data_IF_951154136209
#
_entry.id   IF_951154136209
#
_cell.length_a   1.000
_cell.length_b   1.000
_cell.length_c   1.000
_cell.angle_alpha   90.00
_cell.angle_beta   90.00
_cell.angle_gamma   90.00
#
_symmetry.space_group_name_H-M   'P 1'
#
loop_
_entity.id
_entity.type
_entity.pdbx_description
1 polymer ?
#
# COMPACT_ATOMS: atom_id res chain seq x y z
N UNK A 1 10.89 12.26 -19.51
CA UNK A 1 10.48 10.81 -20.18
C UNK A 1 8.91 10.69 -20.62
N UNK A 2 8.70 10.80 -21.45
CA UNK A 2 7.07 10.20 -22.62
C UNK A 2 7.01 8.69 -21.88
N UNK A 3 5.76 8.88 -20.82
CA UNK A 3 5.13 7.39 -20.43
C UNK A 3 4.80 6.56 -21.55
N UNK A 4 5.32 4.98 -21.29
CA UNK A 4 5.39 4.08 -22.14
C UNK A 4 4.88 2.54 -21.15
N UNK A 5 4.07 2.14 -21.77
CA UNK A 5 3.69 0.74 -21.01
C UNK A 5 3.92 0.03 -22.18
N UNK A 6 5.41 -1.70 -21.63
CA UNK A 6 5.28 -2.52 -22.33
C UNK A 6 4.89 -3.96 -21.98
N UNK A 7 4.20 -4.60 -22.81
CA UNK A 7 3.44 -6.15 -22.13
C UNK A 7 4.56 -6.87 -23.16
N UNK A 8 5.03 -7.80 -22.28
CA UNK A 8 5.54 -8.82 -23.25
C UNK A 8 4.74 -10.80 -22.37
N UNK A 9 3.82 -10.92 -23.41
CA UNK A 9 3.36 -11.92 -23.13
C UNK A 9 4.00 -13.56 -23.70
N UNK A 10 4.30 -14.17 -23.04
CA UNK A 10 4.87 -15.75 -23.76
C UNK A 10 3.73 -16.65 -23.86
N UNK A 11 3.67 -17.04 -25.25
CA UNK A 11 2.93 -17.78 -25.63
C UNK A 11 3.22 -19.35 -25.95
N UNK A 12 1.98 -20.18 -25.90
CA UNK A 12 2.15 -21.61 -26.50
C UNK A 12 3.03 -21.92 -27.55
N UNK A 13 3.83 -22.51 -28.21
CA UNK A 13 4.74 -22.93 -29.24
C UNK A 13 3.02 -22.67 -30.18
N UNK A 14 3.10 -22.08 -31.56
CA UNK A 14 2.67 -21.70 -32.52
C UNK A 14 3.12 -21.54 -34.04
N UNK A 15 2.12 -21.30 -34.80
CA UNK A 15 2.86 -20.56 -35.92
C UNK A 15 2.68 -19.26 -36.21
N UNK A 16 3.74 -18.06 -35.97
CA UNK A 16 3.35 -16.87 -35.98
C UNK A 16 2.21 -16.01 -37.27
N UNK A 17 2.39 -17.17 -38.30
CA UNK A 17 0.91 -16.62 -39.32
C UNK A 17 -0.65 -16.81 -38.59
N UNK A 18 -0.69 -17.35 -37.72
CA UNK A 18 -1.89 -17.75 -36.86
C UNK A 18 -2.44 -16.52 -35.62
N UNK A 19 -1.39 -15.44 -35.85
CA UNK A 19 -1.29 -14.33 -34.82
C UNK A 19 -1.75 -12.89 -36.41
N UNK A 20 -1.59 -13.65 -37.07
CA UNK A 20 -1.71 -11.86 -38.03
C UNK A 20 -3.04 -12.36 -38.85
N UNK A 21 -4.18 -12.74 -38.05
CA UNK A 21 -5.11 -12.90 -38.75
C UNK A 21 -5.96 -11.19 -39.02
N UNK A 22 -6.94 -10.78 -39.83
CA UNK A 22 -7.19 -9.42 -39.77
C UNK A 22 -7.55 -8.95 -38.82
N UNK A 23 -6.80 -7.44 -38.85
CA UNK A 23 -7.03 -6.50 -37.44
C UNK A 23 -6.49 -7.16 -36.52
N UNK A 24 -5.06 -7.39 -35.90
CA UNK A 24 -5.04 -7.73 -34.36
C UNK A 24 -4.37 -6.54 -33.62
N UNK A 25 -4.31 -5.08 -34.03
CA UNK A 25 -4.78 -3.71 -33.27
C UNK A 25 -5.78 -3.78 -32.67
N UNK A 26 -6.65 -3.86 -33.61
CA UNK A 26 -7.96 -3.74 -33.21
C UNK A 26 -8.31 -4.63 -31.92
N UNK A 27 -8.42 -5.88 -32.54
CA UNK A 27 -8.50 -7.30 -31.60
C UNK A 27 -7.90 -7.05 -30.18
N UNK A 28 -6.32 -6.58 -30.08
CA UNK A 28 -5.92 -6.42 -28.51
C UNK A 28 -6.59 -5.15 -28.11
N UNK A 29 -7.12 -3.92 -28.75
CA UNK A 29 -7.50 -2.72 -28.40
C UNK A 29 -8.90 -3.08 -27.63
N UNK A 30 -9.49 -3.95 -28.49
CA UNK A 30 -10.61 -5.24 -27.70
C UNK A 30 -10.38 -5.51 -26.19
N UNK A 31 -9.42 -6.20 -26.33
CA UNK A 31 -8.71 -6.85 -25.20
C UNK A 31 -8.67 -6.11 -23.95
N UNK A 32 -7.77 -5.85 -24.95
CA UNK A 32 -7.36 -4.26 -23.31
C UNK A 32 -8.54 -3.27 -22.65
N UNK A 33 -9.74 -3.26 -23.35
CA UNK A 33 -10.52 -1.93 -23.69
C UNK A 33 -9.69 -0.79 -23.24
N UNK A 34 -9.17 -0.36 -24.81
CA UNK A 34 -8.42 0.35 -24.78
C UNK A 34 -9.28 1.40 -26.26
N UNK A 35 -8.71 2.39 -26.89
CA UNK A 35 -8.59 2.90 -28.27
C UNK A 35 -7.27 2.07 -29.04
N UNK A 36 -7.94 1.68 -30.01
CA UNK A 36 -6.68 1.62 -31.05
C UNK A 36 -5.02 1.93 -31.20
N UNK A 37 -6.09 3.19 -31.04
CA UNK A 37 -4.55 4.53 -31.28
C UNK A 37 -3.19 4.90 -30.09
N UNK A 38 -4.15 4.17 -28.97
CA UNK A 38 -3.11 4.16 -27.73
C UNK A 38 -2.08 2.45 -28.27
N UNK A 39 -2.07 1.92 -29.29
CA UNK A 39 -1.17 0.58 -29.56
C UNK A 39 -0.41 1.11 -30.44
N UNK A 40 1.24 1.16 -30.15
CA UNK A 40 1.71 2.09 -31.06
C UNK A 40 2.84 0.80 -32.02
N UNK A 41 3.18 -0.03 -31.36
CA UNK A 41 3.64 -1.49 -31.81
C UNK A 41 3.35 -2.32 -31.46
N UNK A 42 3.17 -3.35 -32.23
CA UNK A 42 3.11 -5.34 -31.91
C UNK A 42 4.02 -5.49 -32.68
N UNK A 43 4.76 -6.54 -32.05
CA UNK A 43 6.05 -7.82 -32.24
C UNK A 43 5.82 -9.14 -31.79
N UNK A 44 5.83 -10.39 -33.05
CA UNK A 44 5.71 -11.13 -32.52
C UNK A 44 7.17 -11.89 -32.79
N UNK A 45 7.89 -12.75 -31.99
CA UNK A 45 9.19 -13.03 -32.07
C UNK A 45 9.05 -14.40 -31.55
N UNK A 46 9.25 -14.86 -32.61
CA UNK A 46 10.11 -16.67 -32.71
C UNK A 46 11.23 -16.73 -31.83
N UNK A 47 11.17 -17.64 -31.47
CA UNK A 47 12.51 -18.16 -30.31
C UNK A 47 13.56 -18.38 -31.49
N UNK A 48 13.49 -18.57 -32.87
CA UNK A 48 14.02 -19.74 -34.21
C UNK A 48 15.20 -18.76 -34.77
N UNK A 49 16.34 -18.55 -34.21
CA UNK A 49 17.68 -18.23 -34.78
C UNK A 49 19.11 -19.39 -35.25
N UNK A 50 18.42 -20.01 -35.34
CA UNK A 50 19.33 -21.50 -35.73
C UNK A 50 18.59 -22.27 -37.00
N UNK A 51 18.75 -21.79 -38.17
CA UNK A 51 19.11 -22.55 -39.48
C UNK A 51 19.51 -23.68 -39.25
N UNK A 52 19.25 -25.14 -39.86
CA UNK A 52 19.32 -25.79 -39.89
C UNK A 52 19.84 -27.00 -38.19
N UNK A 53 18.81 -27.54 -37.78
CA UNK A 53 19.20 -28.68 -36.96
C UNK A 53 17.40 -28.44 -35.82
N UNK A 54 16.75 -29.31 -36.58
CA UNK A 54 15.52 -30.30 -35.62
C UNK A 54 14.91 -29.54 -35.13
N UNK A 55 13.37 -29.49 -34.76
CA UNK A 55 12.46 -29.28 -34.21
C UNK A 55 12.64 -29.12 -33.03
N UNK A 56 12.81 -27.84 -31.67
CA UNK A 56 12.19 -27.92 -31.15
C UNK A 56 11.47 -26.79 -30.76
N UNK A 57 10.32 -27.05 -30.64
CA UNK A 57 9.00 -25.97 -30.23
C UNK A 57 9.57 -24.84 -29.53
N UNK A 58 9.57 -23.55 -30.92
CA UNK A 58 9.97 -22.06 -30.41
C UNK A 58 8.84 -21.66 -29.55
N UNK A 59 9.48 -21.14 -28.17
CA UNK A 59 8.07 -19.95 -27.62
C UNK A 59 7.68 -18.84 -28.24
N UNK A 60 7.15 -18.69 -28.36
CA UNK A 60 6.78 -17.38 -28.82
C UNK A 60 6.49 -16.37 -27.99
N UNK A 61 7.21 -14.95 -28.17
CA UNK A 61 6.72 -13.94 -27.53
C UNK A 61 5.90 -13.02 -28.64
N UNK A 62 5.13 -12.09 -27.80
CA UNK A 62 4.04 -11.21 -28.24
C UNK A 62 4.35 -9.69 -27.40
N UNK A 63 5.13 -8.65 -27.91
CA UNK A 63 5.49 -7.74 -27.48
C UNK A 63 4.57 -6.67 -27.75
N UNK A 64 3.98 -5.42 -27.12
CA UNK A 64 2.92 -4.81 -26.92
C UNK A 64 3.44 -3.29 -26.40
N UNK A 65 3.51 -2.04 -27.14
CA UNK A 65 3.78 -0.91 -26.59
C UNK A 65 2.81 -0.26 -26.23
N UNK A 66 2.63 0.33 -25.41
CA UNK A 66 1.37 1.80 -25.37
C UNK A 66 1.81 2.80 -25.05
N UNK A 67 1.44 3.89 -25.68
CA UNK A 67 1.79 5.41 -25.60
C UNK A 67 0.27 5.64 -25.57
N UNK A 68 0.36 7.57 -25.41
CA UNK A 68 -0.55 8.51 -25.85
C UNK A 68 0.08 8.92 -27.31
N UNK A 69 -0.71 8.95 -27.99
CA UNK A 69 0.05 10.14 -29.05
C UNK A 69 0.62 11.36 -28.46
N UNK A 70 1.04 12.24 -29.46
CA UNK A 70 1.46 13.57 -29.43
C UNK A 70 0.15 14.29 -29.85
N UNK A 71 -0.60 15.29 -29.82
CA UNK A 71 -1.25 15.72 -30.37
C UNK A 71 -0.84 16.55 -30.78
N UNK A 72 -1.40 17.47 -32.40
CA UNK A 72 -0.73 18.64 -32.90
C UNK A 72 -1.75 19.62 -32.19
N UNK A 73 -1.32 20.11 -30.91
CA UNK A 73 -1.71 21.45 -30.81
C UNK A 73 -1.28 21.28 -29.32
N UNK A 74 -0.39 22.52 -28.78
CA UNK A 74 0.51 22.65 -28.26
C UNK A 74 -0.63 23.29 -26.53
N UNK A 75 -1.11 22.65 -25.55
CA UNK A 75 -1.61 23.07 -23.97
C UNK A 75 -0.94 21.48 -23.02
N UNK A 76 -0.04 21.93 -22.06
CA UNK A 76 0.26 21.81 -21.15
C UNK A 76 -0.63 20.70 -20.12
N UNK A 77 -0.11 19.09 -20.63
CA UNK A 77 -1.12 18.09 -19.95
C UNK A 77 0.04 16.84 -19.55
N UNK A 78 1.18 17.40 -19.42
CA UNK A 78 2.22 15.77 -19.17
C UNK A 78 1.61 14.96 -18.14
N UNK A 79 1.12 15.59 -17.18
CA UNK A 79 0.34 14.76 -16.13
C UNK A 79 -0.80 14.28 -16.23
N UNK A 80 -1.64 14.70 -16.92
CA UNK A 80 -2.93 14.07 -17.15
C UNK A 80 -2.83 12.49 -18.00
N UNK A 81 -2.14 12.75 -18.63
CA UNK A 81 -1.34 11.72 -20.41
C UNK A 81 -0.63 10.37 -19.12
N UNK A 82 0.17 11.27 -18.29
CA UNK A 82 0.77 9.94 -17.26
C UNK A 82 -0.22 9.11 -16.49
N UNK A 83 -1.40 9.84 -15.76
CA UNK A 83 -2.29 8.93 -15.03
C UNK A 83 -2.77 8.79 -16.18
N UNK A 84 -3.19 8.47 -17.20
CA UNK A 84 -4.11 8.08 -18.02
C UNK A 84 -3.29 6.46 -18.44
N UNK A 85 -2.43 6.92 -18.83
CA UNK A 85 -1.58 5.57 -19.20
C UNK A 85 -1.37 4.26 -17.84
N UNK A 86 -0.98 4.90 -16.74
CA UNK A 86 -1.26 4.43 -15.05
C UNK A 86 -2.29 3.93 -15.25
N UNK A 87 -3.42 4.42 -15.35
CA UNK A 87 -4.91 3.82 -15.44
C UNK A 87 -5.02 2.41 -15.86
N UNK A 88 -4.78 2.52 -17.59
CA UNK A 88 -4.70 1.84 -18.33
C UNK A 88 -3.69 0.46 -17.85
N UNK A 89 -2.67 0.91 -17.52
CA UNK A 89 -1.72 0.00 -16.64
C UNK A 89 -2.60 -1.33 -15.56
N UNK A 90 -2.89 0.01 -15.18
CA UNK A 90 -3.54 -0.77 -13.56
C UNK A 90 -4.62 -1.95 -14.06
N UNK A 91 -5.81 -1.68 -15.06
CA UNK A 91 -6.55 -2.28 -15.46
C UNK A 91 -6.29 -3.45 -16.51
N UNK A 92 -4.75 -3.86 -17.00
CA UNK A 92 -4.46 -5.05 -18.17
C UNK A 92 -3.82 -5.67 -16.34
N UNK A 93 -2.78 -5.12 -15.86
CA UNK A 93 -2.36 -6.02 -14.78
C UNK A 93 -3.23 -6.67 -13.90
N UNK A 94 -4.46 -5.94 -13.40
CA UNK A 94 -5.31 -6.63 -12.94
C UNK A 94 -6.15 -7.31 -13.16
N UNK A 95 -6.53 -7.28 -14.37
CA UNK A 95 -7.02 -8.40 -15.53
C UNK A 95 -6.07 -9.51 -15.53
N UNK A 96 -4.93 -9.12 -15.58
CA UNK A 96 -4.17 -10.77 -15.63
C UNK A 96 -3.99 -11.56 -14.52
N UNK A 97 -4.00 -10.81 -13.40
CA UNK A 97 -3.19 -11.16 -12.15
C UNK A 97 -4.69 -11.90 -11.79
N UNK A 98 -5.87 -11.77 -11.97
CA UNK A 98 -7.35 -12.11 -11.57
C UNK A 98 -7.38 -13.39 -12.59
N UNK A 99 -7.03 -13.52 -13.80
CA UNK A 99 -7.64 -14.66 -14.64
C UNK A 99 -8.29 -14.00 -15.56
N UNK A 100 -8.50 -12.76 -15.51
CA UNK A 100 -9.93 -12.26 -16.33
C UNK A 100 -9.46 -12.12 -18.18
N UNK A 101 -8.57 -11.30 -18.37
CA UNK A 101 -7.64 -11.36 -18.90
C UNK A 101 -7.55 -12.23 -20.19
N UNK A 102 -7.34 -13.74 -19.54
CA UNK A 102 -7.38 -14.59 -20.17
C UNK A 102 -8.69 -15.28 -20.49
N UNK A 103 -9.70 -14.95 -20.18
CA UNK A 103 -11.02 -15.33 -20.24
C UNK A 103 -11.32 -14.64 -21.24
N UNK A 104 -11.19 -13.29 -21.17
CA UNK A 104 -11.50 -11.95 -22.43
C UNK A 104 -10.77 -12.99 -23.58
N UNK A 105 -9.60 -13.24 -23.62
CA UNK A 105 -8.56 -13.62 -24.63
C UNK A 105 -8.50 -14.97 -25.54
N UNK A 106 -9.61 -16.10 -24.50
CA UNK A 106 -10.11 -16.89 -25.09
C UNK A 106 -11.37 -16.56 -25.94
N UNK A 107 -12.60 -15.77 -25.53
CA UNK A 107 -13.68 -15.11 -26.25
C UNK A 107 -13.28 -14.24 -27.19
N UNK A 108 -12.43 -13.66 -27.26
CA UNK A 108 -12.24 -13.17 -28.35
C UNK A 108 -10.91 -14.00 -29.95
N UNK A 109 -10.75 -15.14 -29.12
CA UNK A 109 -10.67 -16.24 -30.39
C UNK A 109 -9.27 -15.53 -31.27
N UNK A 110 -8.34 -14.74 -30.59
CA UNK A 110 -7.17 -13.93 -31.20
C UNK A 110 -5.89 -15.14 -31.55
N UNK A 111 -5.99 -16.24 -31.25
CA UNK A 111 -5.30 -17.36 -31.47
C UNK A 111 -5.79 -18.75 -31.47
N UNK A 112 -6.81 -19.21 -32.25
CA UNK A 112 -7.50 -20.38 -32.26
C UNK A 112 -7.35 -21.30 -30.64
N UNK A 113 -7.66 -20.81 -29.52
CA UNK A 113 -7.91 -21.21 -28.84
C UNK A 113 -6.89 -21.22 -27.68
N UNK A 114 -5.27 -20.99 -27.99
CA UNK A 114 -4.37 -20.08 -27.41
C UNK A 114 -4.66 -19.22 -26.32
N UNK A 115 -3.87 -19.63 -24.81
CA UNK A 115 -3.72 -18.64 -24.38
C UNK A 115 -2.56 -18.40 -23.82
N UNK A 116 -2.22 -16.82 -23.78
CA UNK A 116 -0.60 -16.88 -22.76
C UNK A 116 -0.44 -17.15 -21.57
N UNK A 117 0.52 -18.06 -21.52
CA UNK A 117 0.99 -18.75 -20.12
C UNK A 117 1.85 -17.32 -19.26
N UNK A 118 2.34 -16.63 -19.66
CA UNK A 118 2.93 -15.29 -19.01
C UNK A 118 3.11 -14.01 -19.27
N UNK A 119 2.82 -12.87 -18.28
CA UNK A 119 2.86 -11.73 -18.38
C UNK A 119 4.07 -11.20 -17.98
N UNK A 120 5.22 -10.28 -18.81
CA UNK A 120 5.61 -9.30 -17.91
C UNK A 120 5.41 -8.12 -18.44
N UNK A 121 5.16 -6.78 -17.33
CA UNK A 121 4.92 -5.74 -18.09
C UNK A 121 6.12 -4.84 -17.24
N UNK A 122 6.41 -3.64 -18.39
CA UNK A 122 7.00 -2.61 -17.76
C UNK A 122 6.03 -1.61 -17.79
N UNK A 123 5.97 -1.07 -16.79
CA UNK A 123 5.43 0.34 -16.53
C UNK A 123 5.40 1.85 -16.79
N UNK A 124 4.28 2.45 -16.93
CA UNK A 124 4.76 4.25 -17.26
C UNK A 124 5.64 4.51 -16.24
N UNK A 125 6.88 5.67 -16.74
CA UNK A 125 7.57 5.84 -15.54
C UNK A 125 8.96 4.90 -15.03
N UNK A 126 8.69 3.81 -15.30
CA UNK A 126 9.62 2.54 -14.98
C UNK A 126 10.64 1.68 -16.23
N UNK A 127 11.49 1.66 -15.39
CA UNK A 127 12.62 0.76 -16.37
C UNK A 127 12.65 -0.76 -16.23
N UNK A 128 11.97 -0.97 -15.50
CA UNK A 128 12.40 -2.41 -14.91
C UNK A 128 10.95 -3.16 -15.63
N UNK A 129 11.10 -4.38 -16.10
CA UNK A 129 10.20 -5.55 -17.02
C UNK A 129 9.86 -6.19 -15.77
N UNK A 130 9.04 -6.26 -14.93
CA UNK A 130 8.19 -6.94 -14.02
C UNK A 130 7.43 -8.47 -14.80
N UNK A 131 8.29 -9.54 -13.92
CA UNK A 131 6.58 -10.49 -14.12
C UNK A 131 5.74 -10.58 -13.16
N UNK A 132 4.42 -10.91 -14.01
CA UNK A 132 3.16 -11.14 -13.62
C UNK A 132 2.96 -12.19 -12.75
N UNK A 133 2.28 -12.67 -11.93
CA UNK A 133 1.19 -14.25 -11.59
C UNK A 133 0.14 -13.81 -11.57
N UNK A 134 -0.22 -14.89 -11.56
CA UNK A 134 -2.05 -14.81 -11.62
C UNK A 134 -2.02 -15.39 -10.26
N UNK A 135 -3.42 -14.47 -9.41
CA UNK A 135 -3.42 -15.30 -7.55
C UNK A 135 -4.23 -16.60 -7.76
N UNK A 136 -3.96 -16.83 -6.60
CA UNK A 136 -4.77 -18.39 -6.68
C UNK A 136 -5.28 -18.75 -5.57
N UNK A 137 -4.03 -18.77 -4.20
CA UNK A 137 -4.70 -18.55 -2.69
C UNK A 137 -3.71 -17.30 -1.83
N UNK A 138 -4.38 -17.04 -0.98
CA UNK A 138 -3.62 -15.76 0.29
C UNK A 138 -3.51 -16.64 1.17
N UNK A 139 -2.07 -16.36 2.56
CA UNK A 139 -2.29 -17.02 3.58
C UNK A 139 -1.74 -15.95 4.49
N UNK A 140 -2.10 -15.62 5.47
CA UNK A 140 -1.85 -15.16 7.00
C UNK A 140 -0.32 -15.54 7.10
N UNK A 141 0.88 -14.54 7.16
CA UNK A 141 2.21 -15.88 7.29
C UNK A 141 2.35 -15.31 8.88
N UNK A 142 1.71 -14.04 9.46
CA UNK A 142 2.12 -13.53 10.35
C UNK A 142 0.53 -12.82 11.15
N UNK A 143 0.09 -13.52 11.95
CA UNK A 143 -1.27 -12.97 12.56
C UNK A 143 -0.47 -11.85 13.54
N UNK A 144 -1.52 -10.97 13.73
CA UNK A 144 -1.45 -9.43 14.79
C UNK A 144 -1.67 -10.79 16.05
N UNK A 145 -0.47 -10.13 17.00
CA UNK A 145 -0.46 -10.39 18.12
C UNK A 145 -0.03 -9.03 19.34
N UNK A 146 -0.02 -9.37 20.46
CA UNK A 146 0.62 -8.74 21.69
C UNK A 146 -0.12 -7.47 21.52
N UNK A 147 -1.22 -7.52 20.95
CA UNK A 147 -1.95 -6.03 20.80
C UNK A 147 -2.71 -5.21 22.03
N UNK A 148 -2.71 -3.88 22.28
CA UNK A 148 -2.94 -3.13 23.14
C UNK A 148 -4.03 -2.35 23.01
N UNK A 149 -4.74 -2.12 23.69
CA UNK A 149 -6.04 -1.42 23.48
C UNK A 149 -5.05 0.17 23.05
N UNK A 150 -5.84 0.61 22.10
CA UNK A 150 -5.83 2.17 21.13
C UNK A 150 -3.83 2.13 20.92
N UNK A 151 -3.13 0.85 20.86
CA UNK A 151 -1.67 1.02 20.44
C UNK A 151 -1.53 -0.41 19.54
N UNK A 152 -0.69 0.28 18.59
CA UNK A 152 -0.54 -1.08 17.40
C UNK A 152 -0.40 -2.53 18.11
N UNK A 153 -0.35 -3.19 17.53
CA UNK A 153 0.36 -4.60 17.61
C UNK A 153 1.33 -4.80 17.74
N UNK A 154 2.50 -5.12 18.37
CA UNK A 154 3.61 -5.04 18.27
C UNK A 154 4.16 -6.51 17.16
N UNK A 155 3.19 -7.26 16.98
CA UNK A 155 3.47 -8.08 15.98
C UNK A 155 2.76 -7.79 15.28
N UNK A 156 3.24 -7.48 13.51
CA UNK A 156 1.99 -6.99 12.69
C UNK A 156 1.40 -7.72 11.85
N UNK A 157 0.64 -7.60 11.39
CA UNK A 157 0.00 -9.18 10.04
C UNK A 157 0.67 -8.32 9.14
N UNK A 158 1.13 -9.79 8.65
CA UNK A 158 1.66 -10.11 7.20
C UNK A 158 0.89 -10.94 6.60
N UNK A 159 0.54 -10.57 5.08
CA UNK A 159 -0.35 -11.89 4.16
C UNK A 159 0.05 -11.93 3.14
N UNK A 160 0.54 -13.04 2.42
CA UNK A 160 1.27 -13.64 0.96
C UNK A 160 0.48 -13.67 0.21
N UNK A 161 0.48 -13.51 -1.05
CA UNK A 161 -0.17 -14.41 -1.96
C UNK A 161 0.72 -15.17 -2.99
N UNK A 162 -0.09 -16.45 -3.21
CA UNK A 162 1.23 -17.40 -3.86
C UNK A 162 0.42 -17.72 -5.53
N UNK A 163 0.80 -18.06 -6.50
CA UNK A 163 0.31 -18.75 -7.58
C UNK A 163 0.13 -20.02 -7.94
N UNK A 164 -0.44 -20.66 -8.55
CA UNK A 164 -1.06 -21.72 -8.49
C UNK A 164 0.20 -23.26 -8.67
N UNK A 165 1.65 -22.75 -8.78
CA UNK A 165 2.34 -23.68 -9.06
C UNK A 165 2.93 -23.23 -7.32
N UNK A 166 2.63 -22.45 -6.12
CA UNK A 166 2.75 -22.17 -5.16
C UNK A 166 4.11 -21.65 -5.24
N UNK A 167 4.70 -20.44 -5.90
CA UNK A 167 5.64 -19.78 -6.13
C UNK A 167 4.66 -18.25 -4.70
N UNK A 168 5.97 -17.49 -4.64
CA UNK A 168 5.12 -15.89 -4.24
C UNK A 168 4.61 -15.04 -4.87
N UNK A 169 3.89 -14.00 -5.09
CA UNK A 169 3.70 -13.17 -6.50
C UNK A 169 4.28 -11.90 -5.56
N UNK A 170 5.26 -11.54 -6.25
CA UNK A 170 6.23 -10.55 -6.06
C UNK A 170 5.39 -9.34 -5.92
N UNK A 171 4.49 -9.24 -6.73
CA UNK A 171 3.84 -7.77 -7.14
C UNK A 171 2.57 -8.31 -7.86
N UNK A 172 1.40 -7.60 -6.70
CA UNK A 172 -0.05 -7.12 -7.70
C UNK A 172 -0.52 -5.85 -7.53
N UNK A 173 -1.03 -5.32 -8.84
CA UNK A 173 -1.31 -4.79 -9.14
C UNK A 173 0.02 -3.70 -9.89
N UNK A 174 -0.12 -1.89 -9.43
CA UNK A 174 1.00 -1.76 -10.28
C UNK A 174 1.81 -0.83 -8.86
N UNK A 175 3.22 -0.10 -9.23
CA UNK A 175 3.36 0.90 -8.23
C UNK A 175 2.43 1.79 -7.73
N UNK A 176 1.93 2.37 -8.92
CA UNK A 176 1.00 3.80 -8.64
C UNK A 176 -0.26 3.27 -7.41
N UNK A 177 -1.02 1.88 -7.70
CA UNK A 177 -2.25 1.61 -7.30
C UNK A 177 -1.67 -0.21 -7.37
N UNK A 178 -0.70 -0.58 -6.24
CA UNK A 178 -1.23 -1.68 -5.51
C UNK A 178 -2.13 -2.41 -5.35
N UNK A 179 -2.40 -3.73 -5.10
CA UNK A 179 -3.51 -4.05 -4.68
C UNK A 179 -3.42 -3.96 -2.93
N UNK A 180 -4.96 -3.58 -2.10
CA UNK A 180 -4.97 -3.59 -0.89
C UNK A 180 -5.51 -4.57 -0.14
N UNK A 181 -5.30 -5.01 1.10
CA UNK A 181 -5.32 -5.88 1.57
C UNK A 181 -6.46 -5.18 2.82
N UNK A 182 -7.24 -5.44 3.41
CA UNK A 182 -8.39 -4.73 4.76
C UNK A 182 -8.43 -5.69 5.51
N UNK A 183 -7.84 -5.50 6.75
CA UNK A 183 -8.36 -5.84 8.29
C UNK A 183 -9.85 -5.45 8.72
N UNK A 184 -11.11 -6.73 8.96
CA UNK A 184 -12.03 -6.10 9.35
C UNK A 184 -12.07 -7.38 10.16
N UNK A 185 -12.73 -7.29 11.85
CA UNK A 185 -13.21 -7.50 13.15
C UNK A 185 -14.64 -8.77 11.77
N UNK A 186 -14.47 -10.34 12.47
CA UNK A 186 -15.35 -11.26 11.80
C UNK A 186 -16.61 -10.35 12.73
N UNK A 187 -17.98 -10.32 12.07
CA UNK A 187 -19.36 -9.80 12.85
C UNK A 187 -19.56 -8.58 13.14
N UNK A 188 -18.54 -7.86 12.79
CA UNK A 188 -18.16 -6.45 12.81
C UNK A 188 -18.00 -5.58 11.49
N UNK A 189 -18.08 -5.70 10.05
CA UNK A 189 -17.75 -5.28 9.00
C UNK A 189 -17.50 -3.89 8.48
N UNK A 190 -18.52 -3.17 9.19
CA UNK A 190 -18.68 -1.99 9.45
C UNK A 190 -17.61 -0.99 9.91
N UNK A 191 -16.75 -1.68 11.18
CA UNK A 191 -15.64 -1.15 11.82
C UNK A 191 -14.24 -1.03 11.37
N UNK A 192 -13.83 0.32 10.78
CA UNK A 192 -12.82 0.32 10.49
C UNK A 192 -12.09 0.37 11.36
N UNK A 193 -10.60 -0.73 10.94
CA UNK A 193 -9.54 -1.05 12.28
C UNK A 193 -8.17 0.34 11.88
N UNK A 194 -8.09 1.23 12.76
CA UNK A 194 -6.55 1.74 12.59
C UNK A 194 -5.39 0.77 11.76
N UNK A 195 -4.64 1.29 10.96
CA UNK A 195 -3.97 0.96 10.53
C UNK A 195 -4.34 -0.11 9.61
N UNK A 196 -5.74 -0.32 9.07
CA UNK A 196 -6.57 -1.19 8.92
C UNK A 196 -6.53 -1.95 7.24
N UNK A 197 -4.90 -1.17 6.62
CA UNK A 197 -5.01 -1.51 5.32
C UNK A 197 -3.55 -1.64 4.54
N UNK A 198 -2.98 -2.31 4.33
CA UNK A 198 -2.15 -2.46 3.79
C UNK A 198 -1.99 -2.50 2.04
N UNK A 199 -0.89 -2.17 1.59
CA UNK A 199 -0.26 -2.62 -0.09
C UNK A 199 0.05 -3.74 0.14
N UNK A 200 0.21 -4.27 -1.56
CA UNK A 200 0.86 -5.27 -1.42
C UNK A 200 2.27 -5.20 -2.25
N UNK A 201 3.44 -5.60 -1.94
CA UNK A 201 4.24 -4.83 -2.78
C UNK A 201 5.67 -6.29 -1.81
N UNK A 202 6.48 -6.40 -3.23
CA UNK A 202 7.69 -7.03 -2.30
C UNK A 202 7.20 -8.30 -2.24
N UNK A 203 6.10 -9.30 -2.11
CA UNK A 203 5.64 -10.40 -1.78
C UNK A 203 4.94 -10.09 -1.08
N UNK A 204 4.60 -9.23 -0.22
CA UNK A 204 3.63 -9.58 0.74
C UNK A 204 2.65 -7.89 0.82
N UNK A 205 1.86 -8.04 1.66
CA UNK A 205 1.04 -7.04 2.09
C UNK A 205 1.62 -7.40 4.10
N UNK A 206 2.11 -5.74 4.14
CA UNK A 206 2.86 -6.03 5.55
C UNK A 206 2.02 -4.94 6.23
N UNK A 207 1.72 -4.89 7.12
CA UNK A 207 0.35 -3.80 8.29
C UNK A 207 1.57 -3.06 8.74
N UNK A 208 1.89 -1.78 9.30
CA UNK A 208 2.73 -1.19 10.04
C UNK A 208 2.32 -0.48 11.26
N UNK A 209 0.95 -0.54 11.34
CA UNK A 209 0.12 0.41 12.47
C UNK A 209 -1.12 -0.20 12.85
N UNK A 210 -1.27 -1.88 12.77
CA UNK A 210 -2.75 -2.14 13.21
C UNK A 210 -3.01 -2.28 14.31
N UNK A 211 -3.96 -1.86 14.63
CA UNK A 211 -4.30 -1.67 16.01
C UNK A 211 -5.69 -2.09 15.99
N UNK A 212 -5.98 -2.88 17.47
CA UNK A 212 -7.55 -3.16 17.49
C UNK A 212 -8.39 -2.41 18.19
N UNK A 213 -9.86 -1.79 18.77
CA UNK A 213 -10.36 -0.94 19.00
C UNK A 213 -10.11 -0.77 20.34
N UNK A 214 -10.57 -1.78 21.05
CA UNK A 214 -10.83 -1.64 22.77
C UNK A 214 -10.11 -3.33 23.15
N UNK A 215 -10.59 -3.53 24.92
CA UNK A 215 -9.81 -4.96 25.07
C UNK A 215 -11.29 -5.72 24.91
N UNK A 216 -10.56 -7.17 24.75
CA UNK A 216 -11.41 -7.73 24.30
C UNK A 216 -10.64 -9.05 23.16
N UNK A 217 -11.27 -9.99 22.71
CA UNK A 217 -10.84 -11.18 21.98
C UNK A 217 -11.65 -11.19 20.79
N UNK A 218 -10.92 -10.93 19.62
CA UNK A 218 -10.98 -10.41 18.26
C UNK A 218 -10.66 -11.42 17.54
N UNK A 219 -11.52 -12.18 16.41
CA UNK A 219 -11.07 -12.72 15.05
C UNK A 219 -11.13 -11.87 14.00
N UNK A 220 -9.98 -11.61 13.20
CA UNK A 220 -9.65 -10.80 12.48
C UNK A 220 -9.49 -11.30 10.89
N UNK A 221 -10.78 -10.93 10.13
CA UNK A 221 -10.71 -11.37 8.85
C UNK A 221 -9.93 -10.05 7.56
N UNK A 222 -8.76 -11.10 7.10
CA UNK A 222 -8.19 -10.20 5.77
C UNK A 222 -8.32 -10.48 4.50
N UNK A 223 -9.18 -9.56 3.81
CA UNK A 223 -9.67 -8.98 2.38
C UNK A 223 -8.88 -8.44 1.48
N UNK A 224 -8.77 -8.82 0.31
CA UNK A 224 -8.21 -8.14 -0.39
C UNK A 224 -8.73 -7.06 -1.16
N UNK A 225 -8.93 -5.96 -1.05
CA UNK A 225 -9.97 -4.87 -1.66
C UNK A 225 -9.95 -4.98 -3.34
N UNK A 226 -11.03 -4.77 -4.09
CA UNK A 226 -11.31 -5.09 -5.48
C UNK A 226 -10.74 -4.04 -6.16
N UNK A 227 -9.57 -4.84 -7.05
CA UNK A 227 -8.43 -4.28 -8.35
C UNK A 227 -9.48 -3.28 -8.66
N UNK A 228 -8.63 -2.10 -9.45
CA UNK A 228 -9.01 -1.31 -10.35
C UNK A 228 -9.48 -1.84 -12.15
N UNK A 229 -10.38 -1.84 -12.66
CA UNK A 229 -10.34 -2.90 -13.85
C UNK A 229 -10.87 -3.87 -14.36
N UNK A 230 -11.20 -4.69 -12.74
CA UNK A 230 -11.80 -6.09 -12.37
C UNK A 230 -12.85 -6.04 -12.29
N UNK A 231 -13.78 -7.14 -12.82
CA UNK A 231 -15.00 -7.24 -12.08
C UNK A 231 -15.24 -7.40 -10.86
N UNK A 232 -16.97 -7.49 -10.49
CA UNK A 232 -16.70 -7.89 -8.70
C UNK A 232 -16.90 -9.68 -8.77
N UNK A 233 -17.33 -9.88 -9.74
CA UNK A 233 -17.20 -11.38 -10.13
C UNK A 233 -15.87 -12.50 -9.49
N UNK A 234 -15.07 -11.60 -9.80
CA UNK A 234 -13.90 -12.50 -9.14
C UNK A 234 -13.36 -12.91 -7.86
N UNK A 235 -13.82 -11.83 -6.57
CA UNK A 235 -14.52 -11.53 -5.18
C UNK A 235 -14.82 -12.95 -5.10
N UNK A 236 -15.93 -13.83 -5.78
CA UNK A 236 -16.48 -14.84 -5.25
C UNK A 236 -15.77 -15.93 -5.66
N UNK A 237 -14.75 -15.94 -6.25
CA UNK A 237 -14.10 -17.31 -6.78
C UNK A 237 -12.88 -17.74 -6.16
N UNK A 238 -12.25 -16.60 -6.03
CA UNK A 238 -10.70 -16.66 -5.20
C UNK A 238 -11.12 -16.25 -3.65
N UNK A 239 -10.58 -17.24 -3.33
CA UNK A 239 -10.40 -17.04 -1.96
C UNK A 239 -9.65 -16.26 -1.34
N UNK A 240 -9.46 -14.97 -1.42
CA UNK A 240 -9.07 -13.80 -1.06
C UNK A 240 -9.28 -13.75 0.31
N UNK A 241 -10.10 -14.14 0.99
CA UNK A 241 -10.03 -14.08 2.54
C UNK A 241 -9.12 -15.41 3.54
N UNK A 242 -8.41 -14.45 4.55
CA UNK A 242 -7.82 -14.86 5.05
C UNK A 242 -8.33 -14.70 6.67
N UNK A 243 -8.27 -15.50 7.73
CA UNK A 243 -8.77 -15.28 9.52
C UNK A 243 -8.01 -15.65 9.94
N UNK A 244 -7.83 -14.89 11.42
CA UNK A 244 -7.10 -15.41 11.98
C UNK A 244 -7.87 -16.53 13.51
N UNK A 245 -6.75 -17.10 13.93
CA UNK A 245 -7.29 -17.46 15.80
C UNK A 245 -7.78 -16.08 16.10
N UNK A 246 -8.53 -16.09 17.78
CA UNK A 246 -8.62 -14.73 18.54
C UNK A 246 -7.68 -14.49 18.69
N UNK A 247 -7.61 -13.30 18.96
CA UNK A 247 -6.20 -12.50 19.38
C UNK A 247 -7.08 -11.69 20.40
N UNK A 248 -5.88 -11.52 21.48
CA UNK A 248 -6.34 -11.43 22.86
C UNK A 248 -5.93 -9.68 22.85
N UNK A 249 -6.87 -8.45 22.81
CA UNK A 249 -5.83 -7.22 23.31
C UNK A 249 -5.99 -6.81 24.78
N UNK A 250 -5.26 -6.26 25.42
CA UNK A 250 -5.15 -6.29 27.03
C UNK A 250 -5.05 -4.68 26.85
N UNK A 251 -4.93 -4.07 28.40
CA UNK A 251 -4.54 -3.08 28.58
C UNK A 251 -3.66 -2.50 28.22
N UNK A 252 -4.03 -0.89 27.85
CA UNK A 252 -2.45 0.18 27.45
C UNK A 252 -1.58 0.56 28.93
N UNK A 253 -0.12 0.39 28.84
CA UNK A 253 0.45 0.99 30.28
C UNK A 253 0.45 2.05 29.39
N UNK A 254 0.59 3.13 29.85
CA UNK A 254 0.43 4.38 28.97
C UNK A 254 1.65 5.37 29.83
N UNK A 255 2.27 5.84 29.08
CA UNK A 255 2.96 7.24 29.38
C UNK A 255 3.36 8.52 28.72
N UNK A 256 4.14 9.52 28.96
CA UNK A 256 3.98 10.71 28.35
C UNK A 256 5.47 10.75 27.63
N UNK A 257 5.18 11.33 26.13
CA UNK A 257 6.67 11.57 25.62
C UNK A 257 6.41 12.62 25.60
N UNK A 258 7.82 13.67 25.79
CA UNK A 258 8.02 15.04 25.21
C UNK A 258 8.49 14.56 23.82
N UNK A 259 7.05 16.28 22.86
CA UNK A 259 7.24 16.31 21.59
C UNK A 259 8.08 17.66 21.38
N UNK A 260 9.04 17.47 20.97
CA UNK A 260 10.49 18.53 20.30
C UNK A 260 10.64 18.37 21.95
N UNK A 261 12.37 18.58 21.49
CA UNK A 261 12.86 19.47 22.19
C UNK A 261 13.85 20.26 22.62
N UNK A 262 12.93 21.15 23.46
CA UNK A 262 13.31 22.53 23.93
C UNK A 262 14.66 22.55 24.78
N UNK A 263 15.96 22.77 23.75
CA UNK A 263 17.44 23.06 24.64
C UNK A 263 17.59 24.07 24.82
N UNK A 264 17.21 25.74 24.47
CA UNK A 264 17.45 26.58 24.75
C UNK A 264 16.22 27.74 24.97
N UNK A 265 16.18 28.38 26.30
CA UNK A 265 15.36 29.26 26.38
C UNK A 265 15.88 30.85 26.94
N UNK A 266 15.15 31.58 26.24
CA UNK A 266 15.74 33.25 26.55
C UNK A 266 15.41 33.26 27.72
N UNK A 267 16.12 34.46 28.55
CA UNK A 267 15.55 35.16 29.73
C UNK A 267 14.47 35.64 28.92
N UNK A 268 13.65 35.76 30.04
CA UNK A 268 11.92 36.04 29.86
C UNK A 268 10.99 35.39 28.59
N UNK A 269 11.63 34.62 27.94
CA UNK A 269 10.89 34.56 26.79
C UNK A 269 9.72 33.19 27.55
N UNK A 270 8.67 32.77 26.72
CA UNK A 270 7.50 32.03 26.81
C UNK A 270 7.81 30.42 25.77
N UNK A 271 8.02 29.27 26.51
CA UNK A 271 7.71 28.68 26.03
C UNK A 271 6.94 27.12 26.12
N UNK A 272 6.50 26.15 24.95
CA UNK A 272 5.07 25.09 25.51
C UNK A 272 6.21 24.16 25.32
N UNK A 273 5.49 23.29 26.41
CA UNK A 273 5.66 21.81 26.61
C UNK A 273 5.25 20.90 26.35
N UNK A 274 5.28 20.70 25.27
CA UNK A 274 4.11 19.33 24.77
C UNK A 274 4.81 17.55 25.28
N UNK A 275 3.46 17.18 24.87
CA UNK A 275 3.79 15.45 25.70
C UNK A 275 2.62 14.85 24.61
N UNK A 276 3.11 13.46 23.72
CA UNK A 276 2.36 13.14 23.60
C UNK A 276 2.04 11.52 24.32
N UNK A 277 0.73 11.30 24.76
CA UNK A 277 0.45 9.67 25.32
C UNK A 277 1.13 8.51 23.90
N UNK A 278 1.77 7.81 25.35
CA UNK A 278 2.63 6.68 23.97
C UNK A 278 2.54 5.59 24.85
N UNK A 279 2.37 4.12 24.14
CA UNK A 279 2.34 2.94 24.59
C UNK A 279 3.97 2.74 25.52
N UNK A 280 3.81 2.88 27.37
CA UNK A 280 5.43 2.59 27.54
C UNK A 280 6.33 2.01 27.51
N UNK A 281 5.89 0.51 27.10
CA UNK A 281 6.33 -0.79 26.45
C UNK A 281 6.89 -0.54 25.28
N UNK A 282 6.40 0.17 24.17
CA UNK A 282 7.02 0.26 22.80
C UNK A 282 7.48 1.72 22.48
N UNK A 283 6.85 2.50 22.84
CA UNK A 283 7.25 3.98 22.81
C UNK A 283 6.02 4.91 21.49
N UNK A 284 5.13 3.36 21.68
CA UNK A 284 4.98 4.60 20.22
C UNK A 284 3.65 4.58 20.51
N UNK A 285 3.40 6.39 19.76
CA UNK A 285 1.84 6.87 20.13
C UNK A 285 0.83 6.00 19.86
N UNK A 286 -0.42 6.54 20.49
CA UNK A 286 -1.31 5.68 20.18
C UNK A 286 -1.95 6.59 19.55
N UNK A 287 -3.24 5.42 18.22
CA UNK A 287 -3.87 5.48 17.16
C UNK A 287 -4.68 6.51 17.56
N UNK A 288 -6.03 6.77 18.49
CA UNK A 288 -6.99 7.71 18.98
C UNK A 288 -6.58 7.78 20.27
N UNK A 289 -6.88 9.34 20.58
CA UNK A 289 -6.59 9.75 22.07
C UNK A 289 -8.43 9.91 22.56
N UNK A 290 -9.10 9.90 21.89
CA UNK A 290 -10.70 10.16 22.14
C UNK A 290 -11.49 8.68 21.98
N UNK A 291 -11.72 8.10 22.77
CA UNK A 291 -12.19 7.34 22.90
C UNK A 291 -12.78 6.91 24.15
N UNK A 292 -14.20 6.09 24.03
CA UNK A 292 -15.00 6.05 25.54
C UNK A 292 -15.66 7.35 26.10
N UNK A 293 -15.29 7.37 27.12
CA UNK A 293 -15.84 8.53 28.18
C UNK A 293 -14.59 8.99 28.71
N UNK A 294 -13.35 8.73 28.10
CA UNK A 294 -12.22 9.34 29.00
C UNK A 294 -11.63 10.27 28.45
N UNK A 295 -11.51 10.83 30.09
CA UNK A 295 -10.95 12.21 30.42
C UNK A 295 -9.67 12.32 30.44
N UNK A 296 -8.72 13.25 29.54
CA UNK A 296 -7.53 13.12 29.82
C UNK A 296 -6.75 14.78 30.44
N UNK A 297 -6.27 14.47 31.77
CA UNK A 297 -5.82 15.68 32.47
C UNK A 297 -3.79 15.53 32.72
N UNK A 298 -3.15 15.79 31.93
CA UNK A 298 -1.39 16.33 32.46
C UNK A 298 -1.43 16.84 33.21
N UNK A 299 -0.30 16.44 34.24
CA UNK A 299 0.42 17.68 35.11
C UNK A 299 1.99 17.43 34.84
N UNK A 300 2.15 18.69 34.67
CA UNK A 300 3.51 19.52 34.51
C UNK A 300 4.03 19.71 35.53
N UNK A 301 5.30 19.03 36.24
CA UNK A 301 6.35 19.51 36.92
C UNK A 301 7.38 19.83 36.67
N UNK A 302 7.55 21.24 36.80
CA UNK A 302 9.51 21.77 36.58
C UNK A 302 10.23 21.27 37.52
N UNK A 303 11.06 20.41 36.89
CA UNK A 303 12.12 19.98 38.30
C UNK A 303 13.22 21.06 38.05
N UNK A 304 14.00 21.62 38.84
CA UNK A 304 15.43 22.15 38.76
C UNK A 304 16.14 21.55 39.00
N UNK A 305 17.22 21.36 38.05
CA UNK A 305 18.64 20.55 38.20
C UNK A 305 19.67 21.29 38.73
N UNK A 306 20.27 21.51 39.87
CA UNK A 306 21.00 22.61 40.52
C UNK A 306 21.95 22.82 39.84
N UNK A 307 22.68 21.33 38.95
CA UNK A 307 23.79 21.59 38.36
C UNK A 307 24.36 21.74 37.52
N UNK A 308 23.12 21.88 36.00
CA UNK A 308 22.82 22.11 35.18
C UNK A 308 22.80 23.56 34.85
N UNK A 309 22.15 24.57 35.70
CA UNK A 309 21.77 25.73 35.54
C UNK A 309 22.93 26.53 35.57
N UNK A 310 22.57 27.60 34.16
CA UNK A 310 23.37 29.35 34.45
C UNK A 310 22.60 29.57 35.80
N UNK A 311 24.00 30.41 36.34
CA UNK A 311 23.40 31.25 37.27
C UNK A 311 22.44 31.82 37.79
N UNK A 312 21.19 31.01 37.91
CA UNK A 312 19.45 31.09 38.09
C UNK A 312 18.93 30.47 38.29
N UNK A 313 17.36 30.71 38.79
CA UNK A 313 16.44 29.80 38.68
C UNK A 313 14.98 30.03 37.99
N UNK A 314 14.55 29.01 37.68
CA UNK A 314 13.31 28.82 37.51
C UNK A 314 11.80 29.79 38.14
N UNK A 315 10.90 30.14 37.64
CA UNK A 315 9.89 31.23 38.70
C UNK A 315 8.93 30.45 37.67
N UNK A 316 8.32 29.17 38.21
CA UNK A 316 7.14 28.85 37.44
C UNK A 316 5.49 29.54 38.32
N UNK A 317 4.66 30.30 37.39
CA UNK A 317 3.68 30.45 37.76
C UNK A 317 2.77 29.94 37.80
N UNK A 318 1.73 29.65 38.65
CA UNK A 318 0.97 28.53 39.14
C UNK A 318 0.03 28.28 38.20
N UNK A 319 -0.07 29.64 36.96
CA UNK A 319 -0.96 29.07 36.15
C UNK A 319 -0.44 28.80 34.66
N UNK A 320 -0.09 27.31 34.75
CA UNK A 320 0.06 26.37 33.58
C UNK A 320 -1.26 26.05 33.26
N UNK A 321 -1.94 26.34 31.29
CA UNK A 321 -2.95 25.71 30.76
C UNK A 321 -2.39 24.86 30.63
N UNK A 322 -3.22 23.39 30.64
CA UNK A 322 -3.28 22.60 29.46
C UNK A 322 -3.93 22.55 28.43
N UNK A 323 -3.72 22.44 27.10
CA UNK A 323 -4.29 22.81 26.15
C UNK A 323 -4.55 20.70 25.38
N UNK A 324 -5.25 20.41 25.90
CA UNK A 324 -5.65 19.00 24.92
C UNK A 324 -6.07 19.06 23.45
N UNK A 325 -5.50 18.88 22.71
CA UNK A 325 -5.59 18.71 21.35
C UNK A 325 -6.13 16.71 20.78
N UNK A 326 -6.91 16.82 21.38
CA UNK A 326 -7.43 15.17 20.75
C UNK A 326 -7.37 15.10 19.49
N UNK A 327 -7.48 15.64 18.20
CA UNK A 327 -7.57 15.67 16.71
C UNK A 327 -5.42 14.97 16.76
N UNK A 328 -5.13 16.09 17.42
CA UNK A 328 -3.34 16.04 16.87
C UNK A 328 -2.88 14.70 17.60
N UNK A 329 -3.74 14.44 18.96
CA UNK A 329 -3.25 13.46 20.03
C UNK A 329 -2.09 13.85 20.77
N UNK A 330 -2.07 15.37 21.09
CA UNK A 330 -1.40 16.20 21.66
C UNK A 330 -1.95 17.02 23.31
N UNK A 331 -0.82 16.95 23.99
CA UNK A 331 -1.14 17.78 25.34
C UNK A 331 -0.28 18.69 25.55
N UNK A 332 -0.59 19.88 25.23
CA UNK A 332 0.95 20.84 25.67
C UNK A 332 0.14 22.06 26.62
N UNK A 333 0.99 22.08 27.42
CA UNK A 333 0.96 22.82 28.71
C UNK A 333 2.03 24.23 28.17
N UNK A 334 1.07 25.48 28.13
CA UNK A 334 1.75 26.57 28.13
C UNK A 334 2.51 27.22 29.46
N UNK A 335 3.53 27.68 29.59
CA UNK A 335 4.27 28.11 30.50
C UNK A 335 4.58 29.55 30.06
N UNK A 336 3.60 30.31 31.10
CA UNK A 336 3.59 31.77 30.83
C UNK A 336 4.18 32.54 30.95
N UNK A 337 5.78 32.24 31.67
CA UNK A 337 6.36 33.11 32.21
C UNK A 337 7.26 31.84 32.75
N UNK A 338 9.02 32.28 32.54
CA UNK A 338 9.60 31.75 33.56
C UNK A 338 10.37 33.70 33.70
N UNK A 339 10.78 33.82 35.16
CA UNK A 339 11.89 35.32 35.42
C UNK A 339 12.70 34.32 35.72
N UNK A 340 13.81 34.09 35.36
CA UNK A 340 15.46 34.07 35.58
C UNK A 340 16.21 35.46 36.93
N UNK A 341 16.03 34.93 38.00
CA UNK A 341 16.77 35.94 38.85
C UNK A 341 18.11 35.41 38.97
N UNK A 342 19.04 35.92 38.36
CA UNK A 342 20.47 36.13 38.65
C UNK A 342 20.69 36.66 40.16
N UNK A 343 21.35 35.37 41.20
CA UNK A 343 21.72 35.68 42.51
C UNK A 343 23.34 36.34 42.38
N UNK A 344 23.17 37.81 42.63
CA UNK A 344 24.13 38.42 42.78
C UNK A 344 25.41 37.97 43.37
#
# INVERSE_FOLDING_TARGET
MSPLLILNFGLPPMDPAMFYTGNIRANLAALFNISPDKIRRVSIISASNQTRLRRQVSSIRLNIELRDEPRTSSTSSGGVLGELLSNIASSIINRYQTGQLQTAWKALNLTGDIIPLSLNAQEPFDNTLSPLGIINRTVLLMPPANCREQSPCTIQPVIVAYDSAGNVIQKLGTNDQPWQVQGTVIGQSTQILYGGIANYSNGQAQFNSFSLPSIGSYQIQFTFLLPNGVNSSFLTTANLTVQTDPVTVTEAILAGQQVNNIYVVNVNDTFDISVVPVDSITGLQLGQIKWDNWTWWANVTLYNLPSFNSHGSLISQNTSTSIVNLTAGTVTTKINRIEYRFFE
#
